data_IF_687242084050
#
_entry.id   IF_687242084050
#
_cell.length_a   1.000
_cell.length_b   1.000
_cell.length_c   1.000
_cell.angle_alpha   90.00
_cell.angle_beta   90.00
_cell.angle_gamma   90.00
#
_symmetry.space_group_name_H-M   'P 1'
#
loop_
_entity.id
_entity.type
_entity.pdbx_description
1 polymer ?
#
# COMPACT_ATOMS: atom_id res chain seq x y z
N UNK A 1 -30.30 -66.92 -10.50
CA UNK A 1 -29.90 -65.62 -9.25
C UNK A 1 -28.77 -65.03 -8.93
N UNK A 2 -27.61 -66.08 -9.40
CA UNK A 2 -26.15 -65.69 -8.57
C UNK A 2 -25.44 -64.13 -9.80
N UNK A 3 -25.97 -64.16 -11.12
CA UNK A 3 -25.79 -63.48 -12.12
C UNK A 3 -26.22 -62.24 -12.49
N UNK A 4 -27.65 -61.42 -11.91
CA UNK A 4 -27.65 -60.41 -11.51
C UNK A 4 -26.85 -59.40 -10.49
N UNK A 5 -26.61 -60.68 -9.35
CA UNK A 5 -25.84 -59.48 -8.29
C UNK A 5 -24.97 -59.49 -8.53
N UNK A 6 -23.96 -60.00 -9.62
CA UNK A 6 -22.87 -59.21 -10.12
C UNK A 6 -22.83 -58.17 -10.92
N UNK A 7 -23.39 -57.94 -11.84
CA UNK A 7 -24.27 -56.95 -12.96
C UNK A 7 -24.51 -55.60 -11.75
N UNK A 8 -25.39 -55.35 -10.22
CA UNK A 8 -25.60 -54.56 -9.46
C UNK A 8 -23.79 -54.11 -9.07
N UNK A 9 -23.02 -54.74 -8.57
CA UNK A 9 -21.68 -54.57 -7.48
C UNK A 9 -21.00 -54.30 -8.66
N UNK A 10 -20.78 -54.49 -9.98
CA UNK A 10 -20.40 -53.55 -11.12
C UNK A 10 -20.70 -51.92 -11.68
N UNK A 11 -22.26 -51.90 -11.83
CA UNK A 11 -22.61 -50.52 -11.47
C UNK A 11 -22.12 -49.59 -10.26
N UNK A 12 -22.29 -50.16 -9.28
CA UNK A 12 -22.13 -49.51 -7.73
C UNK A 12 -20.69 -48.86 -7.74
N UNK A 13 -19.35 -49.73 -8.71
CA UNK A 13 -18.16 -49.32 -8.72
C UNK A 13 -17.92 -47.66 -9.75
N UNK A 14 -18.70 -47.92 -10.94
CA UNK A 14 -18.55 -46.88 -11.73
C UNK A 14 -19.49 -45.36 -11.32
N UNK A 15 -20.62 -45.73 -10.06
CA UNK A 15 -20.91 -44.42 -9.82
C UNK A 15 -20.41 -43.56 -8.62
N UNK A 16 -19.17 -43.65 -8.23
CA UNK A 16 -18.24 -42.67 -8.00
C UNK A 16 -17.67 -41.59 -8.84
N UNK A 17 -19.36 -40.94 -8.79
CA UNK A 17 -19.18 -39.74 -9.34
C UNK A 17 -17.99 -38.93 -8.73
N UNK A 18 -17.04 -37.94 -9.80
CA UNK A 18 -16.09 -37.37 -9.57
C UNK A 18 -16.93 -36.26 -8.58
N UNK A 19 -16.92 -36.13 -7.15
CA UNK A 19 -17.06 -34.57 -6.51
C UNK A 19 -15.82 -33.65 -7.38
N UNK A 20 -16.38 -32.74 -7.38
CA UNK A 20 -15.49 -32.24 -7.88
C UNK A 20 -14.39 -31.73 -6.68
N UNK A 21 -12.81 -31.54 -6.75
CA UNK A 21 -11.89 -31.79 -6.18
C UNK A 21 -11.90 -30.57 -5.57
N UNK A 22 -12.40 -30.44 -4.36
CA UNK A 22 -12.41 -29.15 -3.39
C UNK A 22 -11.20 -29.02 -3.64
N UNK A 23 -10.22 -28.26 -4.39
CA UNK A 23 -8.84 -27.30 -4.15
C UNK A 23 -8.93 -27.00 -3.00
N UNK A 24 -7.93 -27.92 -1.89
CA UNK A 24 -7.46 -27.10 -0.72
C UNK A 24 -6.95 -26.05 -0.76
N UNK A 25 -8.11 -24.55 -1.39
CA UNK A 25 -6.92 -23.41 -1.74
C UNK A 25 -6.62 -22.93 -0.58
N UNK A 26 -5.42 -22.51 0.35
CA UNK A 26 -5.34 -22.12 1.71
C UNK A 26 -4.97 -20.64 1.51
N UNK A 27 -4.66 -20.23 0.72
CA UNK A 27 -4.41 -18.46 0.56
C UNK A 27 -4.79 -18.53 -0.64
N UNK A 28 -5.95 -17.06 -0.95
CA UNK A 28 -6.47 -16.66 -2.09
C UNK A 28 -6.07 -15.32 -2.26
N UNK A 29 -4.86 -14.86 -3.04
CA UNK A 29 -4.67 -13.66 -3.60
C UNK A 29 -5.67 -13.07 -4.93
N UNK A 30 -6.33 -11.60 -4.32
CA UNK A 30 -7.13 -11.46 -5.47
C UNK A 30 -6.23 -10.14 -5.88
N UNK A 31 -5.46 -9.32 -7.07
CA UNK A 31 -5.66 -7.99 -7.43
C UNK A 31 -6.11 -7.69 -8.31
N UNK A 32 -6.23 -6.42 -8.31
CA UNK A 32 -7.00 -5.33 -9.00
C UNK A 32 -7.23 -5.66 -10.35
N UNK A 33 -5.88 -5.54 -10.98
CA UNK A 33 -5.75 -5.77 -12.35
C UNK A 33 -4.63 -6.83 -13.04
N UNK A 34 -4.21 -6.63 -13.79
CA UNK A 34 -3.22 -7.43 -14.74
C UNK A 34 -1.47 -6.59 -14.56
N UNK A 35 -0.93 -6.20 -13.51
CA UNK A 35 -0.15 -5.00 -13.79
C UNK A 35 1.23 -6.24 -13.75
N UNK A 36 2.37 -5.49 -13.81
CA UNK A 36 3.69 -5.67 -13.09
C UNK A 36 4.23 -5.58 -12.04
N UNK A 37 3.27 -4.70 -10.75
CA UNK A 37 3.35 -4.43 -9.67
C UNK A 37 2.46 -5.42 -8.83
N UNK A 38 1.51 -5.46 -9.27
CA UNK A 38 1.12 -6.66 -8.42
C UNK A 38 1.49 -8.12 -8.61
N UNK A 39 1.54 -8.40 -10.18
CA UNK A 39 2.47 -9.69 -10.03
C UNK A 39 3.91 -9.82 -9.15
N UNK A 40 4.43 -8.07 -8.88
CA UNK A 40 5.86 -8.68 -8.81
C UNK A 40 5.75 -8.89 -6.73
N UNK A 41 4.37 -7.92 -6.57
CA UNK A 41 3.85 -8.57 -4.81
C UNK A 41 3.48 -9.53 -4.42
N UNK A 42 2.45 -10.35 -5.80
CA UNK A 42 1.99 -11.50 -5.43
C UNK A 42 3.01 -12.49 -5.53
N UNK A 43 4.24 -12.75 -6.16
CA UNK A 43 5.05 -13.65 -6.61
C UNK A 43 5.65 -13.57 -5.15
N UNK A 44 6.37 -12.26 -4.73
CA UNK A 44 7.02 -12.42 -3.33
C UNK A 44 6.46 -12.62 -2.24
N UNK A 45 5.08 -12.43 -2.61
CA UNK A 45 4.29 -13.12 -1.04
C UNK A 45 4.89 -14.57 -1.36
N UNK A 46 4.06 -15.06 -2.27
CA UNK A 46 4.47 -16.58 -2.82
C UNK A 46 6.24 -17.56 -2.20
N UNK A 47 6.83 -17.03 -2.48
CA UNK A 47 8.34 -17.28 -2.40
C UNK A 47 8.06 -17.19 -0.99
N UNK A 48 7.64 -16.25 0.14
CA UNK A 48 7.68 -16.12 1.45
C UNK A 48 7.69 -16.84 2.16
N UNK A 49 6.12 -17.58 1.17
CA UNK A 49 5.10 -18.39 2.19
C UNK A 49 5.98 -19.83 1.69
N UNK A 50 6.25 -20.10 0.66
CA UNK A 50 7.19 -21.42 -0.15
C UNK A 50 8.39 -21.61 1.04
N UNK A 51 9.19 -19.89 1.13
CA UNK A 51 10.08 -20.16 2.46
C UNK A 51 9.93 -20.45 3.83
N UNK A 52 8.49 -20.22 3.83
CA UNK A 52 7.91 -20.85 5.63
C UNK A 52 7.14 -22.54 5.35
N UNK A 53 7.49 -23.08 4.07
CA UNK A 53 7.48 -24.66 4.30
C UNK A 53 5.63 -24.75 3.18
N UNK A 54 4.91 -23.81 2.43
CA UNK A 54 4.02 -23.92 2.29
C UNK A 54 4.22 -23.92 0.59
N UNK A 55 2.99 -24.76 -0.13
CA UNK A 55 3.26 -25.42 -1.35
C UNK A 55 2.68 -24.11 -1.99
N UNK A 56 3.23 -24.06 -3.12
CA UNK A 56 2.53 -22.98 -4.03
C UNK A 56 1.72 -23.18 -4.69
N UNK A 57 0.73 -24.72 -5.05
CA UNK A 57 -0.35 -25.27 -5.16
C UNK A 57 -1.62 -24.71 -4.24
N UNK A 58 -1.20 -24.78 -2.82
CA UNK A 58 -1.74 -23.96 -1.41
C UNK A 58 -2.62 -22.51 -2.13
N UNK A 59 -1.83 -22.05 -3.03
CA UNK A 59 -2.37 -20.59 -3.05
C UNK A 59 -3.58 -20.68 -4.90
N UNK A 60 -4.09 -20.00 -4.49
CA UNK A 60 -4.70 -19.24 -5.48
C UNK A 60 -4.72 -17.82 -5.41
N UNK A 61 -3.91 -17.13 -7.31
CA UNK A 61 -3.94 -15.78 -7.74
C UNK A 61 -4.84 -16.00 -8.97
N UNK A 62 -5.91 -14.68 -8.43
CA UNK A 62 -6.95 -14.14 -9.67
C UNK A 62 -6.83 -12.75 -9.57
N UNK A 63 -7.19 -12.63 -10.66
CA UNK A 63 -7.80 -10.60 -10.75
C UNK A 63 -8.99 -10.81 -9.70
N UNK A 64 -9.40 -9.55 -9.64
CA UNK A 64 -11.08 -9.54 -9.59
C UNK A 64 -12.27 -9.86 -10.59
N UNK A 65 -11.45 -9.45 -11.86
CA UNK A 65 -12.37 -10.13 -13.39
C UNK A 65 -12.73 -11.57 -13.01
N UNK A 66 -11.82 -12.45 -12.68
CA UNK A 66 -11.58 -14.10 -12.41
C UNK A 66 -12.26 -14.18 -11.17
N UNK A 67 -12.20 -13.45 -10.44
CA UNK A 67 -12.75 -13.54 -8.74
C UNK A 67 -14.46 -13.93 -8.91
N UNK A 68 -15.03 -13.60 -9.61
CA UNK A 68 -15.91 -13.66 -10.64
C UNK A 68 -17.04 -14.69 -10.71
N UNK A 69 -16.04 -15.64 -11.52
CA UNK A 69 -15.98 -16.62 -11.98
C UNK A 69 -15.58 -18.07 -11.35
N UNK A 70 -15.05 -17.31 -10.68
CA UNK A 70 -13.72 -18.56 -9.52
C UNK A 70 -15.14 -19.59 -8.53
N UNK A 71 -16.08 -19.29 -7.95
CA UNK A 71 -17.03 -19.90 -7.69
C UNK A 71 -16.90 -19.54 -6.24
N UNK A 72 -17.50 -20.29 -5.14
CA UNK A 72 -17.31 -20.35 -3.33
C UNK A 72 -15.86 -20.85 -2.97
N UNK A 73 -14.88 -19.82 -2.82
CA UNK A 73 -13.75 -20.31 -2.16
C UNK A 73 -13.40 -19.79 -1.03
N UNK A 74 -13.18 -20.90 -0.23
CA UNK A 74 -12.99 -20.97 1.71
C UNK A 74 -11.97 -21.20 1.86
N UNK A 75 -10.65 -20.42 1.51
CA UNK A 75 -9.60 -20.48 1.86
C UNK A 75 -9.19 -19.74 3.84
N UNK A 76 -8.19 -20.18 3.87
CA UNK A 76 -7.76 -19.48 5.38
C UNK A 76 -7.49 -18.23 5.63
N UNK A 77 -6.98 -17.22 4.01
CA UNK A 77 -6.73 -15.84 4.40
C UNK A 77 -7.28 -15.60 2.53
N UNK A 78 -7.71 -14.49 2.40
CA UNK A 78 -7.78 -13.42 1.02
C UNK A 78 -6.56 -12.61 1.66
N UNK A 79 -6.00 -12.42 0.16
CA UNK A 79 -5.15 -11.12 -0.12
C UNK A 79 -5.61 -10.38 -0.87
N UNK A 80 -5.74 -8.86 -0.73
CA UNK A 80 -6.54 -8.44 -1.04
C UNK A 80 -5.09 -7.70 -1.99
N UNK A 81 -4.70 -7.23 -3.22
CA UNK A 81 -3.52 -6.40 -3.55
C UNK A 81 -4.50 -5.41 -4.51
N UNK A 82 -4.56 -3.98 -4.21
CA UNK A 82 -5.00 -3.09 -4.58
C UNK A 82 -6.42 -2.40 -3.54
N UNK A 83 -6.76 -1.28 -4.29
CA UNK A 83 -8.03 -0.52 -3.74
C UNK A 83 -9.34 -1.23 -4.20
N UNK A 84 -9.50 -1.71 -5.67
CA UNK A 84 -10.38 -2.65 -6.13
C UNK A 84 -10.80 -3.98 -5.51
N UNK A 85 -9.64 -4.40 -5.58
CA UNK A 85 -9.41 -5.89 -4.74
C UNK A 85 -10.06 -5.74 -3.76
N UNK A 86 -9.43 -4.97 -2.46
CA UNK A 86 -10.28 -4.75 -1.40
C UNK A 86 -11.42 -4.14 -1.65
N UNK A 87 -11.77 -3.44 -1.63
CA UNK A 87 -13.14 -3.08 -2.33
C UNK A 87 -14.35 -4.43 -2.20
N UNK A 88 -14.08 -4.90 -3.54
CA UNK A 88 -14.68 -6.36 -3.80
C UNK A 88 -15.00 -7.14 -2.75
N UNK A 89 -13.84 -7.62 -2.04
CA UNK A 89 -13.46 -8.44 -0.81
C UNK A 89 -14.65 -7.59 0.74
N UNK A 90 -14.60 -6.62 0.18
CA UNK A 90 -15.33 -5.63 1.19
C UNK A 90 -16.83 -6.28 1.09
N UNK A 91 -17.28 -5.74 0.26
CA UNK A 91 -18.88 -6.48 -0.03
C UNK A 91 -19.17 -7.62 0.04
N UNK A 92 -18.32 -8.30 0.08
CA UNK A 92 -18.90 -9.76 0.21
C UNK A 92 -18.80 -10.56 1.57
N UNK A 93 -19.59 -11.26 1.95
CA UNK A 93 -19.67 -11.87 3.46
C UNK A 93 -18.65 -13.02 3.27
N UNK A 94 -17.17 -12.70 3.48
CA UNK A 94 -16.40 -13.68 4.21
C UNK A 94 -15.90 -14.17 5.20
N UNK A 95 -15.97 -15.80 5.13
CA UNK A 95 -15.68 -16.24 6.36
C UNK A 95 -14.04 -16.18 6.81
N UNK A 96 -13.17 -16.18 5.43
CA UNK A 96 -11.75 -16.04 6.26
C UNK A 96 -11.38 -14.43 6.25
N UNK A 97 -10.83 -13.83 7.03
CA UNK A 97 -10.11 -13.02 7.29
C UNK A 97 -9.64 -12.41 5.38
N UNK A 98 -9.59 -10.97 5.76
CA UNK A 98 -8.86 -10.19 4.34
C UNK A 98 -7.92 -9.57 4.91
N UNK A 99 -6.26 -9.69 4.16
CA UNK A 99 -5.65 -8.87 4.61
C UNK A 99 -4.86 -7.91 2.86
N UNK A 100 -5.85 -6.57 3.44
CA UNK A 100 -5.26 -5.59 2.16
C UNK A 100 -4.05 -5.22 2.26
N UNK A 101 -3.02 -5.49 1.05
CA UNK A 101 -2.16 -4.70 0.32
C UNK A 101 -2.12 -3.65 -0.75
N UNK A 102 -0.88 -3.71 -1.16
CA UNK A 102 -0.60 -2.59 -2.35
C UNK A 102 -1.46 -1.51 -2.48
N UNK A 103 -2.17 -0.63 -1.25
CA UNK A 103 -2.59 0.25 -1.52
C UNK A 103 -2.41 1.39 -0.51
N UNK A 104 -2.68 2.62 -0.96
CA UNK A 104 -2.93 3.95 -0.23
C UNK A 104 -3.64 3.45 1.60
N UNK A 105 -3.26 4.50 2.51
CA UNK A 105 -4.45 4.12 3.65
C UNK A 105 -5.54 4.72 3.66
N UNK A 106 -5.27 6.13 2.62
CA UNK A 106 -6.77 7.07 2.21
C UNK A 106 -7.43 5.95 1.41
N UNK A 107 -7.28 5.23 0.92
CA UNK A 107 -8.03 3.94 -0.33
C UNK A 107 -8.58 2.53 0.63
N UNK A 108 -8.33 2.55 1.47
CA UNK A 108 -8.33 1.44 2.60
C UNK A 108 -9.46 2.36 3.75
N UNK A 109 -9.23 3.66 4.10
CA UNK A 109 -10.36 4.35 4.71
C UNK A 109 -11.67 4.55 3.64
N UNK A 110 -11.51 4.98 2.56
CA UNK A 110 -12.84 4.53 1.47
C UNK A 110 -13.24 3.89 1.69
N UNK A 111 -12.75 2.81 1.15
CA UNK A 111 -13.69 1.01 1.45
C UNK A 111 -13.86 0.91 2.85
N UNK A 112 -13.37 1.05 3.83
CA UNK A 112 -14.23 0.51 5.20
C UNK A 112 -15.53 1.51 4.61
N UNK A 113 -15.44 3.06 5.02
CA UNK A 113 -16.53 3.99 4.91
C UNK A 113 -17.39 3.47 4.15
N UNK A 114 -16.93 3.30 2.46
CA UNK A 114 -17.79 2.55 1.41
C UNK A 114 -18.84 1.16 2.10
N UNK A 115 -18.00 0.58 2.07
CA UNK A 115 -18.51 -0.76 3.28
C UNK A 115 -19.16 -0.88 4.36
N UNK A 116 -19.37 -0.31 5.31
CA UNK A 116 -19.39 -0.25 6.61
C UNK A 116 -18.70 -1.03 7.53
N UNK A 117 -17.61 -1.85 6.94
CA UNK A 117 -16.62 -2.33 7.55
C UNK A 117 -15.73 -1.28 8.82
N UNK A 118 -15.20 -2.28 9.67
CA UNK A 118 -14.10 -1.68 10.76
C UNK A 118 -13.27 -2.26 10.30
N UNK A 119 -11.68 -1.66 10.58
CA UNK A 119 -10.61 -2.30 10.56
C UNK A 119 -10.42 -3.31 11.94
N UNK A 120 -9.95 -4.58 11.93
CA UNK A 120 -10.65 -5.49 12.48
C UNK A 120 -9.15 -6.86 12.33
N UNK A 121 -9.68 -7.71 12.84
CA UNK A 121 -8.20 -8.51 12.52
C UNK A 121 -9.48 -10.02 11.56
N UNK A 122 -10.53 -9.19 11.33
CA UNK A 122 -11.04 -9.88 9.77
C UNK A 122 -10.66 -9.15 8.91
N UNK A 123 -10.68 -7.65 8.86
CA UNK A 123 -10.26 -7.12 7.93
C UNK A 123 -9.33 -5.87 7.80
N UNK A 124 -8.09 -6.48 7.32
CA UNK A 124 -6.80 -5.55 8.20
C UNK A 124 -6.17 -5.19 6.93
N UNK A 125 -4.97 -4.12 6.62
CA UNK A 125 -4.48 -3.71 6.07
C UNK A 125 -2.92 -3.30 6.26
N UNK A 126 -1.96 -3.66 5.15
CA UNK A 126 -0.53 -3.13 5.31
C UNK A 126 -0.34 -2.31 4.26
N UNK A 127 -0.29 -1.03 4.51
CA UNK A 127 -0.34 0.48 3.81
C UNK A 127 1.13 0.78 3.07
N UNK A 128 0.93 1.04 1.57
CA UNK A 128 1.87 1.38 0.45
C UNK A 128 2.35 2.97 1.76
N UNK A 129 1.55 3.74 2.53
CA UNK A 129 2.29 5.07 2.63
C UNK A 129 3.72 4.75 3.65
N UNK A 130 4.24 5.37 4.29
CA UNK A 130 5.06 5.53 5.37
C UNK A 130 4.71 6.22 6.56
N UNK A 131 5.43 6.35 7.63
CA UNK A 131 4.49 6.57 8.94
C UNK A 131 4.66 7.66 8.55
N UNK A 132 4.22 9.15 8.93
CA UNK A 132 4.62 10.56 8.86
C UNK A 132 5.87 11.02 10.07
N UNK A 133 5.84 10.24 10.61
CA UNK A 133 7.42 10.42 11.73
C UNK A 133 8.39 10.00 10.79
N UNK A 134 8.55 8.95 10.34
CA UNK A 134 9.46 8.42 9.19
C UNK A 134 9.84 9.80 8.10
N UNK A 135 8.61 10.13 7.55
CA UNK A 135 8.82 11.17 6.49
C UNK A 135 9.46 12.52 6.95
N UNK A 136 9.09 12.75 7.83
CA UNK A 136 9.68 14.26 8.51
C UNK A 136 11.28 13.74 8.70
N UNK A 137 11.47 12.46 9.32
CA UNK A 137 12.80 12.26 10.28
C UNK A 137 13.88 12.41 9.02
N UNK A 138 12.82 11.84 7.34
CA UNK A 138 13.94 12.10 6.17
C UNK A 138 14.22 13.81 5.45
N UNK A 139 12.91 14.37 5.92
CA UNK A 139 13.33 15.96 5.50
C UNK A 139 14.33 16.17 6.33
N UNK A 140 14.27 16.28 7.58
CA UNK A 140 15.69 16.60 8.66
C UNK A 140 16.69 16.06 8.06
N UNK A 141 16.58 14.76 7.66
CA UNK A 141 18.08 14.36 7.17
C UNK A 141 19.03 14.89 5.64
N UNK A 142 17.62 14.88 5.02
CA UNK A 142 18.03 15.14 3.27
C UNK A 142 18.12 16.78 3.48
N UNK A 143 17.35 18.01 4.21
CA UNK A 143 17.27 19.20 4.41
C UNK A 143 17.55 19.81 6.05
N UNK A 144 18.49 19.94 6.22
CA UNK A 144 18.49 20.03 7.92
C UNK A 144 18.56 21.54 8.24
N UNK A 145 18.44 22.05 7.16
CA UNK A 145 18.16 23.88 7.40
C UNK A 145 16.76 24.31 7.16
N UNK A 146 16.29 22.99 6.63
CA UNK A 146 14.30 22.98 6.48
C UNK A 146 13.71 23.65 7.95
N UNK A 147 12.67 24.33 7.83
CA UNK A 147 11.99 24.68 9.15
C UNK A 147 10.06 24.69 8.55
N UNK A 148 9.88 24.90 7.78
CA UNK A 148 8.83 25.46 7.42
C UNK A 148 8.24 24.01 6.15
N UNK A 149 7.24 23.19 6.53
CA UNK A 149 7.03 22.50 5.40
C UNK A 149 5.84 22.58 4.68
N UNK A 150 5.38 22.89 3.23
CA UNK A 150 4.35 23.17 3.18
C UNK A 150 3.18 21.79 2.94
N UNK A 151 2.38 21.74 3.05
CA UNK A 151 1.46 20.43 2.39
C UNK A 151 -0.01 20.60 1.94
N UNK A 152 -0.34 20.02 1.16
CA UNK A 152 -1.52 20.64 0.58
C UNK A 152 -2.39 18.99 1.05
N UNK A 153 -3.25 19.40 1.29
CA UNK A 153 -4.17 18.35 2.01
C UNK A 153 -6.02 18.31 1.18
N UNK A 154 -5.86 16.67 0.50
CA UNK A 154 -7.20 16.58 0.08
C UNK A 154 -8.02 16.08 0.89
N UNK A 155 -9.70 15.41 0.12
CA UNK A 155 -10.25 14.57 1.10
C UNK A 155 -10.22 13.70 1.90
N UNK A 156 -8.71 12.95 1.34
CA UNK A 156 -8.32 11.55 1.92
C UNK A 156 -7.14 11.89 3.13
N UNK A 157 -6.44 12.78 2.52
CA UNK A 157 -5.13 12.97 3.45
C UNK A 157 -5.40 13.81 4.69
N UNK A 158 -6.86 14.88 4.85
CA UNK A 158 -7.12 16.03 5.63
C UNK A 158 -6.87 15.19 7.08
N UNK A 159 -7.68 13.41 7.54
CA UNK A 159 -7.75 13.02 8.52
C UNK A 159 -6.09 12.95 9.63
N UNK A 160 -5.10 13.10 8.24
CA UNK A 160 -3.68 13.07 8.91
C UNK A 160 -3.09 14.37 9.41
N UNK A 161 -4.03 15.61 9.35
CA UNK A 161 -3.15 16.85 9.67
C UNK A 161 -3.19 16.90 11.07
N UNK A 162 -3.85 16.59 12.18
CA UNK A 162 -3.20 16.83 13.55
C UNK A 162 -2.40 15.92 13.76
N UNK A 163 -2.24 14.50 13.62
CA UNK A 163 -1.42 13.60 13.62
C UNK A 163 0.13 14.83 12.78
N UNK A 164 0.23 14.72 12.10
CA UNK A 164 1.43 15.64 11.26
C UNK A 164 1.54 17.27 12.03
N UNK A 165 0.43 17.98 12.92
CA UNK A 165 1.19 19.14 13.40
C UNK A 165 1.61 18.85 14.17
N UNK A 166 0.93 17.69 15.49
CA UNK A 166 1.86 17.43 16.46
C UNK A 166 3.70 16.78 16.65
N UNK A 167 3.39 15.99 15.56
CA UNK A 167 4.70 15.51 14.99
C UNK A 167 5.69 16.58 14.72
N UNK A 168 5.65 17.90 13.95
CA UNK A 168 6.24 18.79 13.50
C UNK A 168 6.26 19.58 14.43
N UNK A 169 5.35 19.89 15.28
CA UNK A 169 5.58 20.98 16.26
C UNK A 169 6.93 20.20 17.48
N UNK A 170 6.66 19.12 18.12
CA UNK A 170 7.52 17.92 18.45
C UNK A 170 9.06 17.99 18.16
N UNK A 171 8.78 18.59 16.59
CA UNK A 171 10.78 18.53 16.52
C UNK A 171 11.00 19.89 15.63
N UNK A 172 10.00 21.02 15.79
CA UNK A 172 10.63 22.32 15.88
C UNK A 172 10.02 22.80 14.38
N UNK A 173 9.33 22.22 13.48
CA UNK A 173 8.82 22.23 12.05
C UNK A 173 7.52 23.26 12.51
N UNK A 174 7.25 24.11 11.47
CA UNK A 174 5.91 24.93 11.35
C UNK A 174 5.72 24.03 10.08
N UNK A 175 4.14 24.15 9.95
CA UNK A 175 3.65 23.57 8.65
C UNK A 175 2.92 24.99 7.64
N UNK A 176 3.09 24.79 6.26
CA UNK A 176 2.38 25.58 5.50
C UNK A 176 1.18 24.92 4.72
N UNK A 177 -0.02 24.57 4.96
CA UNK A 177 -1.33 23.35 5.03
C UNK A 177 -1.99 24.57 4.17
N UNK A 178 -2.31 23.84 3.56
CA UNK A 178 -3.70 23.85 2.49
C UNK A 178 -4.55 23.09 2.03
N UNK A 179 -6.07 23.29 2.12
CA UNK A 179 -7.03 22.48 1.61
C UNK A 179 -7.12 22.62 -0.12
N UNK A 180 -7.45 21.40 -0.62
CA UNK A 180 -7.88 21.23 -1.96
C UNK A 180 -8.94 20.27 -1.96
N UNK A 181 -10.17 20.58 -2.10
CA UNK A 181 -11.98 20.52 -1.88
C UNK A 181 -11.88 19.42 -2.98
N UNK A 182 -13.09 18.83 -3.36
CA UNK A 182 -13.35 18.24 -4.42
C UNK A 182 -13.75 19.73 -5.90
N UNK A 183 -13.31 19.12 -6.76
CA UNK A 183 -13.93 20.50 -7.48
C UNK A 183 -13.28 22.07 -7.61
N UNK A 184 -12.48 22.16 -6.57
CA UNK A 184 -11.93 23.21 -6.00
C UNK A 184 -10.37 23.24 -7.01
N UNK A 185 -10.47 24.71 -7.35
CA UNK A 185 -8.80 24.32 -7.77
C UNK A 185 -7.64 24.32 -7.37
N UNK A 186 -6.63 23.54 -7.89
CA UNK A 186 -5.86 22.90 -6.87
C UNK A 186 -4.56 24.59 -6.64
N UNK A 187 -4.39 25.39 -7.45
CA UNK A 187 -3.39 26.28 -7.96
C UNK A 187 -3.58 27.20 -6.54
N UNK A 188 -4.79 28.32 -6.34
CA UNK A 188 -4.15 28.81 -5.25
C UNK A 188 -4.28 28.28 -3.94
N UNK A 189 -4.45 26.82 -3.30
CA UNK A 189 -4.17 26.03 -2.46
C UNK A 189 -2.59 25.19 -2.60
N UNK A 190 -2.17 25.57 -3.58
CA UNK A 190 -0.59 25.13 -3.67
C UNK A 190 0.39 26.39 -3.42
N UNK A 191 0.07 27.41 -3.92
CA UNK A 191 0.74 28.93 -4.06
C UNK A 191 0.73 29.47 -2.20
N UNK A 192 -0.22 28.97 -1.61
CA UNK A 192 -0.50 29.04 -0.10
C UNK A 192 0.54 28.22 0.60
N UNK A 193 0.32 26.89 0.19
CA UNK A 193 1.40 25.88 0.58
C UNK A 193 2.86 26.08 0.51
N UNK A 194 3.22 27.07 -0.82
CA UNK A 194 4.75 27.09 -1.42
C UNK A 194 5.14 28.39 -0.57
N UNK A 195 4.02 29.33 0.47
CA UNK A 195 4.18 30.61 0.10
C UNK A 195 5.25 30.56 1.51
N UNK A 196 6.85 31.06 1.70
CA UNK A 196 7.51 31.04 3.11
C UNK A 196 7.99 29.63 3.16
N UNK A 197 7.51 28.24 2.19
CA UNK A 197 7.84 27.15 2.83
C UNK A 197 9.40 26.58 2.20
N UNK A 198 10.13 25.65 3.06
CA UNK A 198 11.24 25.16 2.67
C UNK A 198 11.80 23.86 1.79
N UNK A 199 10.36 22.59 2.34
CA UNK A 199 10.19 21.95 1.21
C UNK A 199 8.25 21.51 1.41
N UNK A 200 7.86 21.08 0.10
CA UNK A 200 6.53 20.30 -0.25
C UNK A 200 6.12 19.04 -0.03
N UNK A 201 5.80 18.89 1.26
CA UNK A 201 5.95 17.28 1.61
C UNK A 201 4.30 16.79 0.79
N UNK A 202 4.60 16.01 -0.53
CA UNK A 202 3.19 15.25 -0.75
C UNK A 202 2.72 13.81 0.21
N UNK A 203 1.58 14.18 0.31
CA UNK A 203 0.98 12.80 0.50
C UNK A 203 -0.01 12.23 -0.36
N UNK A 204 0.02 11.00 -0.01
CA UNK A 204 -1.06 10.26 -0.73
C UNK A 204 -2.59 10.21 -1.09
N UNK A 205 -2.98 11.56 -1.72
CA UNK A 205 -4.14 11.87 -2.20
C UNK A 205 -4.73 11.86 -3.12
N UNK A 206 -5.63 10.89 -4.22
CA UNK A 206 -5.59 10.94 -5.56
C UNK A 206 -6.47 12.37 -6.35
N UNK A 207 -6.82 13.37 -5.51
CA UNK A 207 -7.95 14.50 -5.65
C UNK A 207 -6.86 15.68 -5.72
N UNK A 208 -5.26 15.37 -5.23
CA UNK A 208 -4.32 16.39 -5.28
C UNK A 208 -3.54 15.98 -6.06
N UNK A 209 -2.73 14.68 -5.94
CA UNK A 209 -1.77 14.22 -6.33
C UNK A 209 -1.88 12.99 -7.09
N UNK A 210 -2.12 13.35 -8.92
CA UNK A 210 -2.51 12.58 -9.79
C UNK A 210 -1.56 12.78 -11.09
N UNK A 211 -1.87 12.12 -12.49
CA UNK A 211 -1.53 12.41 -13.54
C UNK A 211 -2.01 13.81 -14.06
N UNK A 212 -2.81 14.41 -13.65
CA UNK A 212 -3.73 15.67 -14.10
C UNK A 212 -2.45 16.83 -13.56
N UNK A 213 -2.42 16.76 -12.71
CA UNK A 213 -2.25 17.43 -11.77
C UNK A 213 -0.53 17.79 -11.24
N UNK A 214 0.25 16.51 -11.14
CA UNK A 214 1.59 16.59 -11.07
C UNK A 214 2.19 17.31 -11.59
N UNK A 215 2.75 17.75 -13.18
CA UNK A 215 3.02 18.11 -13.81
C UNK A 215 3.43 19.46 -13.19
N UNK A 216 1.95 20.13 -12.83
CA UNK A 216 1.61 21.57 -12.75
C UNK A 216 2.20 21.80 -11.25
N UNK A 217 2.25 21.01 -10.18
CA UNK A 217 2.90 21.28 -9.06
C UNK A 217 4.00 21.11 -9.35
N UNK A 218 5.05 19.95 -9.51
CA UNK A 218 6.17 20.15 -10.06
C UNK A 218 7.31 21.15 -10.57
N UNK A 219 6.23 22.13 -11.05
CA UNK A 219 6.36 23.13 -12.21
C UNK A 219 6.12 24.46 -11.55
N UNK A 220 5.38 24.38 -10.70
CA UNK A 220 5.02 25.59 -9.46
C UNK A 220 5.78 25.67 -8.43
N UNK A 221 6.03 23.80 -7.48
CA UNK A 221 6.96 23.88 -6.69
C UNK A 221 8.56 24.15 -7.18
N UNK A 222 9.12 24.27 -8.48
CA UNK A 222 10.53 24.74 -8.57
C UNK A 222 10.48 25.68 -9.03
N UNK A 223 9.45 26.55 -9.91
CA UNK A 223 9.08 28.20 -9.89
C UNK A 223 9.75 28.67 -8.63
N UNK A 224 9.09 28.36 -7.37
CA UNK A 224 8.80 29.14 -6.41
C UNK A 224 10.65 28.83 -5.46
N UNK A 225 11.12 27.44 -6.13
CA UNK A 225 12.42 27.03 -5.50
C UNK A 225 12.29 26.49 -4.22
N UNK A 226 11.16 25.56 -4.27
CA UNK A 226 11.01 24.63 -2.79
C UNK A 226 10.65 22.88 -4.24
N UNK A 227 11.73 22.36 -3.23
CA UNK A 227 11.87 20.89 -3.60
C UNK A 227 10.85 20.30 -3.04
N UNK A 228 10.21 19.52 -3.62
CA UNK A 228 8.96 18.17 -3.46
C UNK A 228 10.10 16.86 -2.82
N UNK A 229 9.54 16.57 -1.64
CA UNK A 229 9.64 15.07 -1.00
C UNK A 229 7.87 14.39 -1.44
N UNK A 230 8.52 13.29 -1.78
CA UNK A 230 7.28 12.49 -2.39
C UNK A 230 7.16 11.18 -1.65
N UNK A 231 6.30 10.72 -2.09
CA UNK A 231 5.64 9.39 -1.72
C UNK A 231 5.88 8.13 -3.13
N UNK A 232 6.20 8.54 -4.44
CA UNK A 232 6.37 7.60 -5.39
C UNK A 232 7.77 8.01 -6.06
N UNK A 233 8.19 6.65 -6.54
CA UNK A 233 9.23 7.18 -7.46
C UNK A 233 9.33 7.40 -8.98
N UNK A 234 8.09 7.24 -9.19
CA UNK A 234 7.16 8.21 -10.40
C UNK A 234 7.19 9.52 -10.78
N UNK A 235 7.58 9.91 -9.09
CA UNK A 235 7.07 11.56 -9.15
C UNK A 235 8.60 12.03 -8.58
N UNK A 236 9.84 11.16 -8.54
CA UNK A 236 11.21 11.40 -8.06
C UNK A 236 11.27 11.45 -10.29
N UNK A 237 11.32 10.41 -10.60
CA UNK A 237 11.39 10.38 -12.45
C UNK A 237 10.80 11.60 -13.01
N UNK A 238 9.49 12.31 -12.33
CA UNK A 238 8.68 13.31 -13.08
C UNK A 238 9.51 15.11 -12.82
N UNK A 239 10.62 14.83 -11.47
CA UNK A 239 11.03 15.89 -10.96
C UNK A 239 11.10 16.50 -9.43
N UNK A 240 10.37 15.63 -8.63
CA UNK A 240 10.62 15.70 -7.25
C UNK A 240 11.92 15.51 -6.89
N UNK A 241 12.37 16.32 -5.75
CA UNK A 241 13.69 15.66 -5.22
C UNK A 241 14.15 14.45 -4.73
N UNK A 242 13.60 13.70 -4.01
CA UNK A 242 13.15 12.35 -3.56
C UNK A 242 11.84 11.87 -3.32
N UNK A 243 11.90 10.47 -3.00
CA UNK A 243 10.63 10.09 -2.59
C UNK A 243 10.92 8.95 -1.38
N UNK A 244 9.96 8.95 -0.56
CA UNK A 244 9.96 7.83 0.55
C UNK A 244 8.87 6.80 0.10
N UNK A 245 9.17 5.45 -0.06
CA UNK A 245 8.02 4.56 -0.50
C UNK A 245 8.41 3.18 -0.12
N UNK A 246 7.69 2.08 -0.30
CA UNK A 246 7.94 1.02 -0.24
C UNK A 246 7.60 0.15 -1.68
N UNK A 247 8.83 -0.94 -1.97
CA UNK A 247 8.62 -1.30 -3.43
C UNK A 247 7.14 -2.43 -3.48
N UNK A 248 6.91 -2.99 -4.55
CA UNK A 248 5.55 -4.46 -4.53
C UNK A 248 6.22 -5.29 -4.06
N UNK A 249 7.49 -5.33 -4.11
CA UNK A 249 8.21 -6.75 -3.75
C UNK A 249 8.28 -6.08 -2.07
N UNK A 250 8.84 -5.43 -1.48
CA UNK A 250 8.86 -5.37 0.06
C UNK A 250 7.39 -5.69 0.53
N UNK A 251 6.62 -4.86 -0.04
CA UNK A 251 4.85 -5.06 0.47
C UNK A 251 4.32 -6.57 0.12
N UNK A 252 4.90 -7.39 -0.79
CA UNK A 252 4.75 -8.70 -0.92
C UNK A 252 5.27 -9.54 0.16
N UNK A 253 6.99 -9.62 0.25
CA UNK A 253 7.27 -10.26 1.16
C UNK A 253 7.01 -9.80 2.86
N UNK A 254 6.65 -8.44 3.35
CA UNK A 254 5.83 -8.62 4.65
C UNK A 254 4.33 -8.75 4.46
N UNK A 255 3.83 -8.98 3.66
CA UNK A 255 2.39 -9.77 3.08
C UNK A 255 2.29 -11.40 3.35
N UNK A 256 3.99 -12.12 2.91
CA UNK A 256 4.34 -13.28 2.92
C UNK A 256 4.05 -13.55 4.22
N UNK A 257 4.94 -13.14 4.57
CA UNK A 257 5.26 -13.13 6.59
C UNK A 257 4.01 -13.22 7.12
N UNK A 258 3.40 -12.05 7.50
CA UNK A 258 1.79 -11.60 7.88
C UNK A 258 0.92 -13.16 7.95
N UNK A 259 1.03 -13.13 6.39
CA UNK A 259 0.41 -14.61 5.46
C UNK A 259 0.65 -15.63 6.31
N UNK A 260 1.68 -16.07 6.14
CA UNK A 260 2.36 -17.33 6.67
C UNK A 260 2.30 -17.44 8.37
N UNK A 261 1.94 -16.59 8.90
CA UNK A 261 1.34 -16.19 10.85
C UNK A 261 0.04 -16.52 10.89
N UNK A 262 -0.76 -15.73 10.04
CA UNK A 262 -2.24 -16.28 10.11
C UNK A 262 -2.55 -18.11 9.92
N UNK A 263 -1.82 -18.76 8.63
CA UNK A 263 -1.62 -20.04 8.53
C UNK A 263 -0.91 -20.53 9.56
N UNK A 264 -0.20 -20.15 10.54
CA UNK A 264 0.05 -20.88 11.79
C UNK A 264 -0.89 -20.71 12.86
N UNK A 265 -2.05 -19.75 12.49
CA UNK A 265 -3.19 -19.80 13.30
C UNK A 265 -3.01 -18.12 13.99
N UNK A 266 -2.20 -17.76 13.72
CA UNK A 266 -2.43 -16.15 14.65
C UNK A 266 -3.51 -15.36 13.83
N UNK A 267 -3.94 -14.58 14.62
CA UNK A 267 -5.43 -13.57 13.80
C UNK A 267 -4.33 -12.10 13.46
N UNK A 268 -5.51 -11.36 12.08
CA UNK A 268 -4.31 -10.88 11.77
C UNK A 268 -4.60 -9.36 12.94
N UNK A 269 -3.48 -8.46 12.70
CA UNK A 269 -3.56 -7.40 13.09
C UNK A 269 -5.04 -6.58 13.19
N UNK A 270 -5.69 -6.16 14.44
CA UNK A 270 -6.88 -5.69 14.44
C UNK A 270 -6.42 -3.85 14.12
N UNK A 271 -5.81 -3.48 13.70
CA UNK A 271 -5.16 -2.11 13.32
C UNK A 271 -4.30 -2.00 12.43
N UNK A 272 -4.72 -1.54 11.14
CA UNK A 272 -3.41 -1.59 10.21
C UNK A 272 -2.41 -0.95 9.82
N UNK A 273 -1.52 -1.85 9.70
CA UNK A 273 -0.17 -1.57 9.36
C UNK A 273 0.62 -0.66 8.68
N UNK A 274 2.06 0.01 8.91
CA UNK A 274 2.67 0.41 7.79
C UNK A 274 3.60 -0.91 7.84
N UNK A 275 4.40 -0.27 6.23
CA UNK A 275 5.63 -0.94 6.31
C UNK A 275 6.76 -1.12 6.92
N UNK A 276 7.26 -1.86 7.42
CA UNK A 276 8.71 -2.15 8.07
C UNK A 276 9.98 -1.38 7.36
N UNK A 277 9.73 -2.15 6.28
CA UNK A 277 10.74 -1.92 4.91
C UNK A 277 10.49 -0.59 4.27
N UNK A 278 11.32 0.11 3.52
CA UNK A 278 11.15 0.92 3.18
C UNK A 278 12.52 1.60 1.90
N UNK A 279 11.98 2.23 0.77
CA UNK A 279 13.46 2.40 -0.20
C UNK A 279 13.02 4.12 -0.51
N UNK A 280 14.25 4.98 -0.44
CA UNK A 280 14.80 6.02 -0.79
C UNK A 280 14.90 6.45 -1.70
N UNK A 281 14.45 7.08 -3.15
CA UNK A 281 14.89 7.40 -4.26
C UNK A 281 15.36 8.62 -4.43
N UNK A 282 16.74 9.65 -5.41
CA UNK A 282 16.74 10.82 -5.37
C UNK A 282 16.54 11.12 -6.57
N UNK A 283 16.44 12.51 -7.03
CA UNK A 283 16.56 12.88 -8.21
C UNK A 283 18.03 13.55 -8.19
N UNK A 284 18.95 13.16 -8.47
CA UNK A 284 20.47 13.88 -8.46
C UNK A 284 20.39 15.17 -9.08
N UNK A 285 19.59 15.07 -10.58
CA UNK A 285 19.53 16.71 -11.31
C UNK A 285 19.20 17.56 -10.91
N UNK A 286 17.89 17.12 -9.64
CA UNK A 286 17.36 18.46 -8.60
C UNK A 286 17.98 18.70 -7.40
N UNK A 287 18.59 17.55 -6.96
CA UNK A 287 19.52 18.49 -6.01
C UNK A 287 20.40 18.92 -5.83
N UNK A 288 21.60 18.44 -7.16
CA UNK A 288 22.18 19.44 -7.75
C UNK A 288 21.81 20.88 -8.24
N UNK A 289 20.97 21.02 -8.97
CA UNK A 289 20.26 22.17 -8.94
C UNK A 289 19.89 23.30 -8.00
N UNK A 290 19.55 22.63 -6.83
CA UNK A 290 19.18 23.70 -5.38
C UNK A 290 20.83 23.32 -4.34
N UNK A 291 21.90 22.89 -5.20
CA UNK A 291 23.33 23.03 -4.45
C UNK A 291 23.24 21.72 -3.78
N UNK A 292 22.47 20.46 -3.45
CA UNK A 292 22.48 19.28 -2.65
C UNK A 292 22.99 18.37 -3.30
N UNK A 293 23.97 17.78 -2.05
CA UNK A 293 24.54 16.55 -2.65
C UNK A 293 24.01 14.94 -1.80
N UNK A 294 22.73 14.14 -1.95
CA UNK A 294 22.12 13.42 -1.50
C UNK A 294 22.07 12.55 -1.84
N UNK A 295 22.65 11.17 -1.15
CA UNK A 295 22.75 10.00 -1.90
C UNK A 295 21.47 9.35 -1.25
N UNK A 296 21.25 8.41 -1.41
CA UNK A 296 19.91 7.31 -1.38
C UNK A 296 20.01 6.41 -0.31
N UNK A 297 20.81 5.62 -0.64
CA UNK A 297 21.77 4.55 0.25
C UNK A 297 21.74 5.03 1.67
N UNK A 298 22.70 6.66 1.65
CA UNK A 298 23.29 7.03 2.65
C UNK A 298 22.10 7.50 3.95
N UNK A 299 21.06 8.23 3.06
CA UNK A 299 19.40 8.80 3.59
C UNK A 299 18.68 7.68 4.22
N UNK A 300 18.45 6.44 3.53
CA UNK A 300 17.70 4.99 4.06
C UNK A 300 18.55 4.65 5.21
N UNK A 301 20.25 4.56 5.08
CA UNK A 301 20.74 4.32 6.39
C UNK A 301 20.46 4.69 7.83
N UNK A 302 20.78 6.23 7.20
CA UNK A 302 20.99 6.90 8.62
C UNK A 302 19.51 6.90 9.37
N UNK A 303 18.39 7.15 8.54
CA UNK A 303 17.11 6.84 8.58
C UNK A 303 16.30 5.91 9.31
N UNK A 304 17.07 4.49 9.17
CA UNK A 304 17.03 3.20 9.76
C UNK A 304 17.26 3.07 10.85
N UNK A 305 19.13 4.01 11.29
CA UNK A 305 19.41 4.03 12.37
C UNK A 305 18.68 5.01 13.42
N UNK A 306 17.99 6.14 12.87
CA UNK A 306 16.94 6.68 13.83
C UNK A 306 15.87 6.21 14.28
N UNK A 307 15.30 5.22 13.66
CA UNK A 307 14.31 4.59 13.74
C UNK A 307 14.23 3.66 15.04
N UNK A 308 15.72 3.05 15.48
CA UNK A 308 15.85 1.94 15.66
C UNK A 308 16.37 2.68 17.10
N UNK A 309 16.73 3.83 17.16
CA UNK A 309 17.01 4.74 18.81
C UNK A 309 15.91 4.90 19.25
N UNK A 310 16.63 4.54 21.00
CA UNK A 310 15.78 4.49 21.97
C UNK A 310 14.77 5.80 22.03
#
# INVERSE_FOLDING_TARGET
>A
MLARLRLLLLTFWLGCLAAPAVQAVTVVIVSSERSPAYAQAAEALVRELERTGWSRHDMLQLTVAELAGAGVLTPKLFVALGAQAANVLALVPLKAPVLCALLPRSSFERVLRSSGRKASSQFSALYLDQPLSRQLGLIQLALPEARRIGVLWGPDSKTQAPTLRALAQARGLSLREADVGQGEFLFPGLKAALEGADVLLALADPQVFNSSSIQNILLTSFRAGVPLVAFSPAYVRAGALLALHVTPEQIGQQAGLIAGGVLQGKALSATPLYSQDFSVDVNEHVARSLGLSLDAVALRTLLRQREAAP
#
